data_IF_773831517922
#
_entry.id   IF_773831517922
#
_cell.length_a   1.000
_cell.length_b   1.000
_cell.length_c   1.000
_cell.angle_alpha   90.00
_cell.angle_beta   90.00
_cell.angle_gamma   90.00
#
_symmetry.space_group_name_H-M   'P 1'
#
loop_
_entity.id
_entity.type
_entity.pdbx_description
1 polymer ?
#
# COMPACT_ATOMS: atom_id res chain seq x y z
N UNK A 1 -7.55 -9.22 13.92
CA UNK A 1 -6.48 -8.42 13.00
C UNK A 1 -6.05 -9.35 12.17
N UNK A 2 -5.76 -9.19 11.19
CA UNK A 2 -5.68 -9.86 9.77
C UNK A 2 -4.28 -10.45 10.27
N UNK A 3 -3.47 -11.48 9.40
CA UNK A 3 -2.37 -11.97 9.39
C UNK A 3 -2.27 -12.14 8.20
N UNK A 4 -0.62 -11.77 7.40
CA UNK A 4 -0.50 -11.91 5.75
C UNK A 4 1.21 -12.60 5.95
N UNK A 5 1.21 -13.72 5.27
CA UNK A 5 2.37 -14.59 5.14
C UNK A 5 3.52 -13.70 3.73
N UNK A 6 4.55 -12.75 3.86
CA UNK A 6 5.22 -12.51 2.66
C UNK A 6 6.29 -13.51 2.56
N UNK A 7 5.87 -13.76 1.45
CA UNK A 7 6.48 -15.22 0.75
C UNK A 7 7.93 -14.96 0.42
N UNK A 8 9.16 -15.59 0.42
CA UNK A 8 10.63 -15.59 0.06
C UNK A 8 10.67 -16.13 -1.39
N UNK A 9 11.35 -15.30 -1.86
CA UNK A 9 11.95 -15.26 -3.41
C UNK A 9 13.11 -15.07 -3.52
N UNK A 10 13.86 -16.01 -4.79
CA UNK A 10 15.31 -16.07 -4.83
C UNK A 10 15.30 -14.34 -5.36
N UNK A 11 14.81 -14.36 -6.63
CA UNK A 11 15.12 -13.10 -7.10
C UNK A 11 13.60 -12.02 -7.50
N UNK A 12 14.01 -11.49 -8.41
CA UNK A 12 12.48 -10.00 -8.60
C UNK A 12 11.86 -11.01 -9.05
N UNK A 13 10.35 -10.87 -8.66
CA UNK A 13 8.84 -11.70 -8.64
C UNK A 13 8.83 -11.76 -10.21
N UNK A 14 8.86 -12.55 -10.82
CA UNK A 14 8.25 -12.77 -12.19
C UNK A 14 6.45 -13.57 -11.68
N UNK A 15 5.38 -13.52 -13.11
CA UNK A 15 4.07 -13.82 -12.74
C UNK A 15 3.87 -14.82 -12.03
N UNK A 16 4.60 -16.21 -12.75
CA UNK A 16 4.38 -17.08 -11.62
C UNK A 16 4.60 -17.04 -9.77
N UNK A 17 5.74 -16.27 -9.70
CA UNK A 17 5.85 -15.82 -8.17
C UNK A 17 4.60 -15.29 -7.61
N UNK A 18 4.05 -14.19 -8.47
CA UNK A 18 3.39 -13.76 -7.84
C UNK A 18 1.68 -14.82 -8.08
N UNK A 19 1.45 -15.32 -8.36
CA UNK A 19 1.07 -16.56 -8.15
C UNK A 19 0.54 -17.42 -7.02
N UNK A 20 1.93 -17.49 -6.58
CA UNK A 20 2.31 -18.21 -4.67
C UNK A 20 2.11 -17.07 -3.67
N UNK A 21 1.98 -16.08 -3.88
CA UNK A 21 2.03 -14.99 -3.22
C UNK A 21 0.48 -14.88 -2.34
N UNK A 22 0.73 -14.72 -1.15
CA UNK A 22 -0.95 -14.89 -0.53
C UNK A 22 -1.61 -13.66 -0.75
N UNK A 23 -3.09 -13.74 -0.71
CA UNK A 23 -3.78 -11.90 -1.25
C UNK A 23 -4.35 -11.10 0.15
N UNK A 24 -4.14 -10.19 0.05
CA UNK A 24 -4.96 -9.37 1.20
C UNK A 24 -6.05 -8.89 0.37
N UNK A 25 -7.11 -8.73 0.33
CA UNK A 25 -8.35 -8.34 -0.34
C UNK A 25 -8.48 -7.17 0.97
N UNK A 26 -8.51 -5.70 -0.10
CA UNK A 26 -9.04 -4.53 0.32
C UNK A 26 -10.88 -4.12 0.60
N UNK A 27 -11.42 -5.06 0.64
CA UNK A 27 -13.07 -5.22 0.83
C UNK A 27 -13.88 -4.68 2.07
N UNK A 28 -13.31 -4.37 3.37
CA UNK A 28 -13.73 -3.55 4.28
C UNK A 28 -14.43 -2.44 3.92
N UNK A 29 -15.35 -1.56 4.11
CA UNK A 29 -15.66 -0.50 3.34
C UNK A 29 -16.23 0.27 4.48
N UNK A 30 -16.46 0.77 5.60
CA UNK A 30 -16.96 0.70 6.51
C UNK A 30 -17.61 1.71 6.12
N UNK A 31 -17.37 3.13 5.65
CA UNK A 31 -17.58 4.45 5.37
C UNK A 31 -18.35 4.71 3.93
N UNK A 32 -18.73 3.65 3.20
CA UNK A 32 -19.36 3.48 2.24
C UNK A 32 -21.32 3.32 2.16
N UNK A 33 -21.50 3.91 1.87
CA UNK A 33 -22.75 4.20 1.77
C UNK A 33 -23.76 3.16 0.47
N UNK A 34 -23.12 3.32 -0.65
CA UNK A 34 -23.66 3.00 -2.05
C UNK A 34 -22.94 1.49 -1.89
N UNK A 35 -23.60 0.49 -3.10
CA UNK A 35 -23.33 -1.14 -3.08
C UNK A 35 -22.42 -0.84 -3.98
N UNK A 36 -21.57 0.79 -4.67
CA UNK A 36 -20.32 0.08 -5.72
C UNK A 36 -19.13 -0.19 -5.42
N UNK A 37 -19.06 -1.40 -5.54
CA UNK A 37 -17.90 -2.63 -4.89
C UNK A 37 -16.63 -3.30 -6.09
N UNK A 38 -16.10 -1.87 -5.93
CA UNK A 38 -15.00 -2.31 -6.72
C UNK A 38 -13.40 -3.46 -5.93
N UNK A 39 -13.66 -4.45 -6.74
CA UNK A 39 -12.75 -5.43 -6.20
C UNK A 39 -11.09 -5.48 -6.19
N UNK A 40 -10.43 -5.22 -5.09
CA UNK A 40 -9.17 -4.94 -5.05
C UNK A 40 -7.97 -5.62 -3.90
N UNK A 41 -6.80 -5.82 -4.17
CA UNK A 41 -5.95 -6.74 -3.31
C UNK A 41 -4.95 -5.90 -3.61
N UNK A 42 -3.85 -6.42 -2.37
CA UNK A 42 -2.59 -6.66 -2.68
C UNK A 42 -1.67 -8.14 -2.22
N UNK A 43 -0.78 -7.83 -2.79
CA UNK A 43 -0.01 -9.33 -3.08
C UNK A 43 1.28 -9.10 -2.54
N UNK A 44 2.29 -9.59 -1.38
CA UNK A 44 3.30 -9.14 -1.35
C UNK A 44 4.84 -10.30 -1.31
N UNK A 45 5.86 -9.87 -1.38
CA UNK A 45 7.33 -10.79 -1.89
C UNK A 45 8.07 -10.10 -0.94
N UNK A 46 9.31 -10.91 -0.75
CA UNK A 46 10.67 -10.26 -0.49
C UNK A 46 11.75 -11.39 -1.00
N UNK A 47 12.66 -10.91 -1.16
CA UNK A 47 14.20 -11.43 -1.06
C UNK A 47 15.12 -10.49 -0.09
N UNK A 48 16.53 -11.03 -0.12
CA UNK A 48 16.94 -10.12 0.71
C UNK A 48 17.32 -9.33 0.45
N UNK A 49 16.57 -8.04 -0.28
CA UNK A 49 17.26 -6.92 -0.70
C UNK A 49 15.80 -6.04 -0.38
N UNK A 50 14.62 -6.24 -0.94
CA UNK A 50 13.55 -5.22 -1.02
C UNK A 50 12.21 -6.61 -0.47
N UNK A 51 10.95 -5.72 -0.15
CA UNK A 51 9.70 -6.00 -0.02
C UNK A 51 8.94 -5.61 -1.47
N UNK A 52 8.72 -6.72 -2.25
CA UNK A 52 8.18 -6.42 -3.61
C UNK A 52 6.42 -6.62 -3.00
N UNK A 53 5.59 -5.37 -3.70
CA UNK A 53 4.52 -5.26 -3.50
C UNK A 53 3.68 -4.95 -4.91
N UNK A 54 2.43 -5.32 -4.97
CA UNK A 54 1.69 -5.74 -6.46
C UNK A 54 0.58 -5.40 -5.71
N UNK A 55 -0.31 -4.51 -5.94
CA UNK A 55 -1.88 -4.12 -6.19
C UNK A 55 -2.24 -3.83 -7.47
N UNK A 56 -4.04 -4.62 -7.39
CA UNK A 56 -5.07 -4.54 -8.19
C UNK A 56 -6.40 -4.31 -7.95
N UNK A 57 -6.56 -3.78 -9.08
CA UNK A 57 -7.82 -3.01 -8.32
C UNK A 57 -9.03 -3.30 -10.29
N UNK A 58 -10.06 -3.70 -9.66
CA UNK A 58 -11.15 -3.40 -11.18
C UNK A 58 -11.90 -2.44 -11.21
N UNK A 59 -11.52 -0.89 -10.36
CA UNK A 59 -12.15 0.50 -10.54
C UNK A 59 -12.17 0.50 -11.90
N UNK A 60 -13.27 1.12 -12.38
CA UNK A 60 -13.87 1.80 -13.49
C UNK A 60 -14.43 2.65 -13.29
N UNK A 61 -14.56 4.10 -13.76
CA UNK A 61 -13.36 4.28 -14.65
C UNK A 61 -12.43 5.13 -13.77
N UNK A 62 -10.96 4.59 -14.11
CA UNK A 62 -9.97 5.27 -13.57
C UNK A 62 -9.87 6.83 -13.56
N UNK A 63 -9.78 7.33 -12.64
CA UNK A 63 -9.66 8.87 -12.27
C UNK A 63 -7.97 9.14 -12.23
N UNK A 64 -6.64 9.66 -12.84
CA UNK A 64 -5.50 9.99 -12.53
C UNK A 64 -5.39 11.37 -13.37
N UNK A 65 -4.94 12.33 -12.36
CA UNK A 65 -4.83 13.63 -12.50
C UNK A 65 -3.12 14.10 -12.20
N UNK A 66 -2.91 13.46 -10.73
CA UNK A 66 -1.67 14.04 -10.15
C UNK A 66 -0.54 13.18 -10.93
N UNK A 67 0.78 13.41 -11.61
CA UNK A 67 1.66 13.71 -12.51
C UNK A 67 2.71 13.30 -11.50
N UNK A 68 3.30 14.68 -10.37
CA UNK A 68 3.98 14.85 -10.02
C UNK A 68 4.33 13.94 -8.50
N UNK A 69 5.51 13.34 -8.28
CA UNK A 69 5.87 12.78 -6.86
C UNK A 69 5.51 13.64 -5.65
N UNK A 70 5.18 12.86 -4.30
CA UNK A 70 4.70 13.97 -3.76
C UNK A 70 3.35 14.77 -3.32
N UNK A 71 2.78 14.93 -4.46
CA UNK A 71 1.30 15.48 -5.19
C UNK A 71 0.06 14.91 -4.23
N UNK A 72 -0.52 15.10 -4.20
CA UNK A 72 -1.70 14.88 -3.38
C UNK A 72 -2.69 13.29 -3.69
N UNK A 73 -2.32 12.03 -3.75
CA UNK A 73 -1.90 11.48 -4.75
C UNK A 73 -3.66 10.68 -4.25
N UNK A 74 -4.24 11.06 -3.09
CA UNK A 74 -5.16 10.06 -2.58
C UNK A 74 -6.67 10.87 -3.38
N UNK A 75 -6.55 11.99 -3.93
CA UNK A 75 -7.10 12.51 -5.02
C UNK A 75 -7.95 11.77 -5.93
N UNK A 76 -7.07 11.11 -6.31
CA UNK A 76 -6.82 10.40 -7.66
C UNK A 76 -7.46 8.80 -7.62
N UNK A 77 -7.72 7.83 -8.36
CA UNK A 77 -7.36 6.19 -8.30
C UNK A 77 -6.56 6.33 -7.83
N UNK A 78 -6.28 5.43 -6.23
CA UNK A 78 -5.63 5.65 -5.21
C UNK A 78 -5.40 4.16 -5.29
N UNK A 79 -4.13 3.58 -4.56
CA UNK A 79 -3.56 2.34 -3.78
C UNK A 79 -2.54 2.67 -3.17
N UNK A 80 -2.76 2.17 -1.89
CA UNK A 80 -2.02 2.45 -0.34
C UNK A 80 -1.56 1.64 0.27
N UNK A 81 -0.25 1.26 0.64
CA UNK A 81 0.48 0.62 1.69
C UNK A 81 1.00 1.65 2.93
N UNK A 82 0.19 1.31 3.95
CA UNK A 82 1.14 1.34 5.27
C UNK A 82 1.90 0.55 5.90
N UNK A 83 3.08 0.67 6.29
CA UNK A 83 3.89 -0.10 6.51
C UNK A 83 4.13 1.01 8.15
N UNK A 84 4.37 -0.06 9.25
CA UNK A 84 5.15 -0.10 10.42
C UNK A 84 6.55 -1.06 10.39
N UNK A 85 7.27 -0.56 9.75
CA UNK A 85 8.69 -1.90 10.37
C UNK A 85 9.29 -2.47 11.61
N UNK A 86 8.72 -1.52 12.39
CA UNK A 86 9.30 -2.02 13.74
C UNK A 86 8.19 -2.18 15.30
N UNK A 87 8.02 -3.13 15.22
CA UNK A 87 6.78 -2.99 15.91
C UNK A 87 6.98 -2.30 17.52
N UNK A 88 8.27 -2.23 17.90
CA UNK A 88 8.84 -1.78 18.91
C UNK A 88 8.36 -0.16 19.10
N UNK A 89 8.40 0.97 17.70
CA UNK A 89 8.43 1.48 17.62
C UNK A 89 6.87 2.46 16.65
N UNK A 90 6.63 3.81 17.38
CA UNK A 90 5.04 3.86 16.85
C UNK A 90 5.56 4.80 15.57
N UNK A 91 6.46 4.89 14.39
CA UNK A 91 6.72 5.35 13.28
C UNK A 91 6.28 3.86 12.06
N UNK A 92 5.49 4.79 11.48
CA UNK A 92 4.77 4.10 10.06
C UNK A 92 5.43 4.55 8.49
N UNK A 93 5.47 4.43 7.52
CA UNK A 93 5.77 4.32 6.18
C UNK A 93 4.56 4.67 5.29
N UNK A 94 3.68 5.60 4.55
CA UNK A 94 2.91 5.50 3.88
C UNK A 94 3.39 5.60 2.47
N UNK A 95 2.93 4.34 1.55
CA UNK A 95 3.15 4.38 0.11
C UNK A 95 1.69 4.57 -0.56
N UNK A 96 0.97 5.70 -1.11
CA UNK A 96 0.32 5.64 -2.20
C UNK A 96 0.54 6.15 -3.42
N UNK A 97 -0.12 5.31 -4.50
CA UNK A 97 -0.02 4.84 -6.01
C UNK A 97 -1.07 5.06 -6.77
N UNK A 98 -1.10 6.29 -7.89
CA UNK A 98 -1.81 6.05 -8.46
C UNK A 98 -1.91 5.74 -10.30
N UNK A 99 -2.82 5.65 -11.16
CA UNK A 99 -2.75 4.45 -12.34
C UNK A 99 -1.40 5.49 -12.92
N UNK A 100 -1.03 6.21 -12.90
CA UNK A 100 0.07 7.25 -13.46
C UNK A 100 1.47 6.83 -13.27
N UNK A 101 1.78 5.66 -11.94
CA UNK A 101 2.76 5.62 -11.33
C UNK A 101 3.24 6.57 -10.39
N UNK A 102 2.52 8.42 -10.34
CA UNK A 102 3.39 9.21 -9.75
C UNK A 102 2.52 8.44 -7.99
N UNK A 103 3.57 9.17 -7.09
CA UNK A 103 3.46 8.43 -5.46
C UNK A 103 4.00 9.25 -4.60
N UNK A 104 3.28 9.37 -3.34
CA UNK A 104 3.75 10.24 -2.24
C UNK A 104 4.27 8.95 -1.17
N UNK A 105 5.31 9.13 -0.57
CA UNK A 105 5.81 8.48 0.64
C UNK A 105 6.02 9.37 1.54
N UNK A 106 5.68 9.36 2.87
CA UNK A 106 5.68 10.13 4.14
C UNK A 106 5.91 9.44 5.01
N UNK A 107 6.91 9.81 6.53
CA UNK A 107 6.94 8.99 7.49
C UNK A 107 6.15 9.99 8.50
N UNK A 108 5.76 8.70 9.70
CA UNK A 108 4.54 9.81 10.84
C UNK A 108 4.38 8.65 11.88
N UNK A 109 3.82 9.06 13.05
CA UNK A 109 3.12 8.30 14.01
C UNK A 109 1.54 8.58 14.16
N UNK A 110 0.91 9.47 12.91
CA UNK A 110 -0.45 9.25 12.68
C UNK A 110 -1.05 10.22 11.40
N UNK A 111 -1.60 11.14 11.74
CA UNK A 111 -2.15 11.87 10.57
C UNK A 111 -1.37 13.09 10.48
N UNK A 112 -1.37 13.94 11.42
CA UNK A 112 -0.14 15.28 11.64
C UNK A 112 1.18 14.64 11.74
N UNK A 113 1.59 15.93 11.39
CA UNK A 113 3.26 16.18 11.64
C UNK A 113 4.05 14.82 10.10
N UNK A 114 3.48 14.23 9.54
CA UNK A 114 4.43 13.34 8.32
C UNK A 114 5.18 14.40 8.08
N UNK A 115 6.37 13.67 7.58
CA UNK A 115 7.68 13.99 6.94
C UNK A 115 7.49 13.49 5.40
N UNK A 116 7.78 14.00 4.17
CA UNK A 116 8.52 13.40 2.83
C UNK A 116 9.48 12.65 3.06
N UNK A 117 9.35 11.05 2.50
CA UNK A 117 10.74 10.63 2.19
C UNK A 117 11.33 10.92 1.25
N UNK A 118 12.36 11.63 1.38
CA UNK A 118 13.05 12.20 -0.15
C UNK A 118 14.37 11.64 -0.26
N UNK A 119 13.89 10.50 -1.34
CA UNK A 119 14.68 9.65 -1.98
C UNK A 119 14.90 9.45 -3.42
N UNK A 120 16.11 8.85 -4.05
CA UNK A 120 16.08 8.44 -5.44
C UNK A 120 15.01 7.70 -5.89
N UNK A 121 13.76 8.07 -6.63
CA UNK A 121 12.46 7.12 -6.89
C UNK A 121 12.91 6.16 -8.04
N UNK A 122 13.71 6.07 -8.21
CA UNK A 122 14.07 4.77 -9.38
C UNK A 122 14.30 3.86 -8.51
N UNK A 123 14.85 3.37 -6.79
CA UNK A 123 14.94 2.82 -6.32
C UNK A 123 13.26 1.79 -6.05
N UNK A 124 12.40 2.41 -6.12
CA UNK A 124 11.12 1.40 -5.79
C UNK A 124 10.91 0.86 -6.94
N UNK A 125 11.04 1.09 -8.53
CA UNK A 125 10.90 0.61 -9.69
C UNK A 125 9.19 0.90 -9.76
N UNK A 126 8.25 1.66 -9.72
CA UNK A 126 7.26 1.92 -10.03
C UNK A 126 6.47 1.45 -11.30
N UNK A 127 5.70 0.61 -11.66
CA UNK A 127 5.35 0.31 -12.75
C UNK A 127 3.51 -0.13 -12.74
N UNK A 128 2.99 1.17 -13.14
CA UNK A 128 1.95 1.16 -13.10
C UNK A 128 1.25 0.45 -14.75
N UNK A 129 -0.03 0.03 -14.62
CA UNK A 129 -0.46 -0.51 -15.53
C UNK A 129 -2.00 -0.82 -15.79
N UNK A 130 -2.30 -0.05 -16.54
CA UNK A 130 -4.08 -0.01 -17.30
C UNK A 130 -4.53 -1.55 -17.44
N UNK A 131 -5.37 -1.90 -17.21
CA UNK A 131 -5.43 -3.50 -17.87
C UNK A 131 -7.24 -3.44 -18.28
N UNK A 132 -7.45 -4.11 -18.78
CA UNK A 132 -8.82 -3.88 -19.88
C UNK A 132 -10.13 -3.80 -18.35
N UNK A 133 -9.88 -4.06 -17.46
CA UNK A 133 -10.88 -3.97 -16.47
C UNK A 133 -10.21 -3.43 -15.05
N UNK A 134 -9.82 -2.13 -15.16
CA UNK A 134 -9.20 -1.51 -13.79
C UNK A 134 -7.76 -1.46 -14.42
N UNK A 135 -7.20 -1.47 -13.58
CA UNK A 135 -5.65 -1.02 -13.01
C UNK A 135 -5.05 -1.66 -12.06
N UNK A 136 -3.46 -2.30 -12.28
CA UNK A 136 -2.49 -2.70 -10.97
C UNK A 136 -1.04 -1.98 -10.88
N UNK A 137 -0.46 -1.95 -10.13
CA UNK A 137 0.47 -1.38 -9.59
C UNK A 137 1.74 -2.50 -9.36
N UNK A 138 2.58 -2.25 -9.39
CA UNK A 138 3.94 -3.40 -8.72
C UNK A 138 5.56 -2.34 -9.05
N UNK A 139 5.21 -2.26 -7.44
CA UNK A 139 6.71 -1.74 -6.97
C UNK A 139 8.09 -2.13 -6.03
N UNK A 140 8.68 -2.19 -5.57
CA UNK A 140 10.01 -2.49 -4.64
C UNK A 140 9.86 -1.88 -3.44
N UNK A 141 9.95 -1.57 -1.76
CA UNK A 141 10.36 -1.15 -1.06
C UNK A 141 11.94 -1.59 -0.16
N UNK A 142 12.70 -1.01 -0.77
CA UNK A 142 14.27 -1.94 -0.17
C UNK A 142 14.44 -1.78 0.98
N UNK A 143 14.85 -2.69 1.52
CA UNK A 143 15.51 -2.57 3.37
C UNK A 143 15.93 -1.42 3.62
N UNK A 144 17.11 -0.81 2.27
CA UNK A 144 17.99 0.07 2.93
C UNK A 144 16.92 0.81 3.33
N UNK A 145 15.99 1.54 2.16
CA UNK A 145 15.22 2.58 2.63
C UNK A 145 14.36 2.56 4.17
N UNK A 146 13.87 1.35 4.20
CA UNK A 146 13.45 1.10 5.25
C UNK A 146 14.42 1.66 6.61
N UNK A 147 15.32 0.62 6.61
CA UNK A 147 16.41 1.01 7.83
C UNK A 147 16.50 2.46 7.74
N UNK A 148 17.01 3.53 6.69
CA UNK A 148 17.55 4.61 6.72
C UNK A 148 16.42 5.63 7.49
N UNK A 149 14.96 5.23 7.10
CA UNK A 149 14.04 6.18 8.07
C UNK A 149 13.43 5.61 9.13
N UNK A 150 13.14 4.15 9.55
CA UNK A 150 12.86 3.83 10.74
C UNK A 150 13.33 3.30 11.49
N UNK A 151 15.25 2.82 10.97
CA UNK A 151 16.14 2.16 11.67
C UNK A 151 15.53 0.59 11.15
N UNK A 152 16.19 -0.14 12.50
CA UNK A 152 16.14 -1.51 12.36
C UNK A 152 14.19 -1.72 11.94
N UNK A 153 14.41 -2.87 11.30
CA UNK A 153 13.29 -3.47 11.43
C UNK A 153 12.58 -5.24 11.98
N UNK A 154 11.50 -5.33 12.38
CA UNK A 154 11.47 -6.38 13.34
C UNK A 154 10.75 -7.67 12.89
N UNK A 155 10.82 -8.97 13.06
CA UNK A 155 10.49 -10.05 12.11
C UNK A 155 9.53 -10.02 11.50
N UNK A 156 8.56 -9.68 12.82
CA UNK A 156 7.12 -8.97 12.70
C UNK A 156 7.18 -7.48 11.87
N UNK A 157 6.24 -7.29 11.21
CA UNK A 157 6.08 -6.12 10.56
C UNK A 157 4.65 -6.00 10.68
N UNK A 158 4.01 -4.56 10.63
CA UNK A 158 2.42 -4.38 11.12
C UNK A 158 1.81 -3.28 9.75
N UNK A 159 0.93 -3.62 9.18
CA UNK A 159 1.07 -2.27 7.95
C UNK A 159 -0.56 -2.46 7.77
N UNK A 160 -1.19 -1.96 6.85
CA UNK A 160 -2.79 -2.41 6.20
C UNK A 160 -2.62 -2.12 4.64
N UNK A 161 -3.52 -2.73 4.17
CA UNK A 161 -3.41 -1.87 2.70
C UNK A 161 -4.73 -1.26 2.26
N UNK A 162 -5.08 -0.26 1.43
CA UNK A 162 -6.03 0.52 1.04
C UNK A 162 -6.21 0.81 -0.11
N UNK A 163 -7.74 0.98 -0.49
CA UNK A 163 -7.47 1.03 -1.73
C UNK A 163 -8.73 3.09 -1.64
N UNK A 164 -8.14 3.58 -2.50
CA UNK A 164 -8.47 5.54 -2.18
C UNK A 164 -8.93 5.51 -3.40
N UNK A 165 -10.36 6.62 -3.08
CA UNK A 165 -10.75 7.50 -4.36
C UNK A 165 -11.85 8.51 -3.58
N UNK A 166 -11.24 9.29 -2.92
CA UNK A 166 -11.47 10.09 -2.78
C UNK A 166 -12.13 11.43 -2.79
N UNK A 167 -11.46 11.78 -3.88
CA UNK A 167 -12.11 12.98 -5.44
C UNK A 167 -12.06 12.28 -6.41
N UNK A 168 -12.70 10.63 -6.71
CA UNK A 168 -13.24 10.41 -7.88
C UNK A 168 -14.31 10.73 -8.06
N UNK A 169 -15.15 10.30 -8.70
CA UNK A 169 -16.44 10.93 -9.71
C UNK A 169 -17.30 9.48 -8.33
N UNK A 170 -16.62 8.30 -8.25
CA UNK A 170 -17.33 7.80 -7.07
C UNK A 170 -16.72 7.53 -5.54
N UNK A 171 -16.93 8.34 -4.81
CA UNK A 171 -16.00 8.42 -4.13
C UNK A 171 -15.78 7.02 -2.93
N UNK A 172 -14.62 6.52 -2.54
CA UNK A 172 -14.60 5.03 -2.06
C UNK A 172 -13.13 5.17 -1.58
N UNK A 173 -13.55 4.02 -0.30
CA UNK A 173 -12.34 3.76 0.82
C UNK A 173 -12.47 2.28 1.30
N UNK A 174 -11.44 1.52 0.77
CA UNK A 174 -11.57 0.02 1.31
C UNK A 174 -9.97 -0.25 1.56
N UNK A 175 -10.46 -1.87 2.78
CA UNK A 175 -9.38 -1.79 3.25
C UNK A 175 -9.10 -3.02 3.98
N UNK A 176 -7.90 -3.40 4.14
CA UNK A 176 -7.51 -5.17 4.56
C UNK A 176 -7.94 -5.19 5.98
N UNK A 177 -7.37 -4.44 6.78
CA UNK A 177 -8.03 -4.19 8.45
C UNK A 177 -8.93 -3.18 8.52
N UNK A 178 -9.81 -3.54 9.34
CA UNK A 178 -11.20 -2.66 9.77
C UNK A 178 -10.78 -1.74 10.43
N UNK A 179 -10.83 -0.09 10.03
CA UNK A 179 -10.68 0.82 10.87
C UNK A 179 -12.10 1.43 11.53
N UNK A 180 -12.29 1.22 12.63
CA UNK A 180 -13.46 1.30 13.40
C UNK A 180 -13.60 3.23 13.87
N UNK A 181 -13.62 4.07 12.87
CA UNK A 181 -13.89 5.63 13.16
C UNK A 181 -15.09 5.58 12.35
N UNK A 182 -15.50 6.73 12.83
CA UNK A 182 -17.37 7.36 11.94
C UNK A 182 -17.04 8.03 10.75
N UNK A 183 -15.60 8.75 10.50
CA UNK A 183 -14.87 9.46 9.05
C UNK A 183 -13.67 8.51 8.82
N UNK A 184 -13.63 8.88 7.24
CA UNK A 184 -12.36 8.31 6.75
C UNK A 184 -11.49 8.23 7.44
N UNK A 185 -10.05 7.75 8.06
CA UNK A 185 -9.02 8.08 8.17
C UNK A 185 -8.32 6.61 8.35
N UNK A 186 -7.23 6.46 7.11
CA UNK A 186 -6.54 6.03 7.17
C UNK A 186 -5.05 5.47 7.59
N UNK A 187 -4.99 6.80 8.87
CA UNK A 187 -3.80 6.71 9.32
C UNK A 187 -4.01 6.43 10.95
N UNK A 188 -4.32 5.39 11.31
CA UNK A 188 -4.78 4.41 12.34
C UNK A 188 -3.81 3.88 12.47
N UNK A 189 -2.76 3.53 12.77
CA UNK A 189 -1.82 2.44 13.01
C UNK A 189 -2.08 1.50 14.15
N UNK A 190 -3.03 1.63 14.90
CA UNK A 190 -3.56 0.73 16.15
C UNK A 190 -4.41 -0.44 15.30
N UNK A 191 -4.59 -0.10 14.09
CA UNK A 191 -5.29 -1.59 13.57
C UNK A 191 -4.58 -1.51 12.55
N UNK A 192 -3.77 -1.52 12.03
CA UNK A 192 -2.61 -2.45 11.63
C UNK A 192 -2.60 -3.87 11.86
N UNK A 193 -2.64 -4.67 10.69
CA UNK A 193 -2.29 -6.20 10.76
C UNK A 193 -1.25 -7.13 10.87
N UNK A 194 -0.84 -8.11 10.88
CA UNK A 194 0.51 -8.64 11.15
C UNK A 194 0.98 -8.77 9.70
N UNK A 195 2.47 -8.44 9.58
CA UNK A 195 2.68 -9.08 7.88
C UNK A 195 4.20 -9.73 8.92
N UNK A 196 4.09 -10.47 8.30
CA UNK A 196 5.04 -11.82 8.24
C UNK A 196 6.12 -12.09 7.61
N UNK A 197 7.39 -12.38 7.60
CA UNK A 197 7.69 -13.04 6.75
C UNK A 197 8.21 -14.34 6.96
N UNK A 198 8.36 -15.16 6.25
CA UNK A 198 8.23 -16.59 5.63
C UNK A 198 9.64 -17.55 6.12
N UNK A 199 9.85 -18.09 6.77
CA UNK A 199 11.04 -18.51 6.98
C UNK A 199 11.54 -19.13 6.31
#
# INVERSE_FOLDING_TARGET
MNKYIIKKIKAAPDEEAWERADIAYMNLKPWEKENEHFNSYAKLLYDNAAIYVRMVTDEMPVVAKQTERNSVICTDSCMELFLRPNIERNLYINFEVNPLGAFLTEIGTGKAGRVLCVDDEKQFDIKPELCQKGWRVSYKIPFAFIKKYTGEYTPVMKGNFYKCGDKTGHRHFGMWNLIKTDTPDFHRPEYFGDLLFEK
#
